data_IF_334683542151
#
_entry.id   IF_334683542151
#
_cell.length_a   1.000
_cell.length_b   1.000
_cell.length_c   1.000
_cell.angle_alpha   90.00
_cell.angle_beta   90.00
_cell.angle_gamma   90.00
#
_symmetry.space_group_name_H-M   'P 1'
#
loop_
_entity.id
_entity.type
_entity.pdbx_description
1 polymer ?
#
# COMPACT_ATOMS: atom_id res chain seq x y z
N UNK A 1 0.73 -21.17 16.42
CA UNK A 1 -1.24 -20.99 15.92
C UNK A 1 -0.74 -20.14 14.85
N UNK A 2 -1.18 -20.49 13.77
CA UNK A 2 -1.45 -19.89 12.32
C UNK A 2 -2.68 -18.68 12.38
N UNK A 3 -2.73 -17.67 12.80
CA UNK A 3 -3.82 -16.57 12.38
C UNK A 3 -4.40 -16.75 11.52
N UNK A 4 -5.49 -16.64 11.76
CA UNK A 4 -5.94 -16.69 10.34
C UNK A 4 -5.91 -15.24 9.90
N UNK A 5 -5.93 -15.23 8.44
CA UNK A 5 -5.53 -14.88 7.38
C UNK A 5 -6.59 -12.94 7.96
N UNK A 6 -6.00 -11.85 7.79
CA UNK A 6 -6.87 -10.95 7.62
C UNK A 6 -8.04 -10.89 6.42
N UNK A 7 -9.13 -10.37 6.52
CA UNK A 7 -10.44 -10.28 5.36
C UNK A 7 -10.15 -8.91 4.48
N UNK A 8 -9.15 -7.71 4.79
CA UNK A 8 -9.10 -6.60 4.37
C UNK A 8 -7.63 -6.03 5.23
N UNK A 9 -7.34 -5.67 3.72
CA UNK A 9 -5.85 -4.09 4.13
C UNK A 9 -6.25 -3.08 3.78
N UNK A 10 -5.69 -2.00 4.15
CA UNK A 10 -5.31 -0.62 3.62
C UNK A 10 -4.98 -0.91 2.62
N UNK A 11 -4.63 0.01 1.66
CA UNK A 11 -4.06 0.75 0.59
C UNK A 11 -3.74 2.20 0.31
N UNK A 12 -2.68 2.52 0.38
CA UNK A 12 -2.41 4.23 -0.50
C UNK A 12 -2.17 3.78 -1.62
N UNK A 13 -3.15 4.37 -2.79
CA UNK A 13 -3.37 4.59 -4.08
C UNK A 13 -2.85 5.91 -4.45
N UNK A 14 -2.04 6.09 -5.50
CA UNK A 14 -1.66 7.01 -6.16
C UNK A 14 -2.39 7.21 -7.51
N UNK A 15 -3.71 8.53 -7.86
CA UNK A 15 -5.11 8.43 -7.93
C UNK A 15 -4.93 9.49 -9.43
N UNK A 16 -3.96 10.65 -8.74
CA UNK A 16 -3.57 11.46 -9.91
C UNK A 16 -1.41 11.82 -9.33
N UNK A 17 -1.11 12.66 -10.80
CA UNK A 17 0.20 12.18 -10.96
C UNK A 17 0.38 14.16 -10.28
N UNK A 18 1.34 14.24 -9.06
CA UNK A 18 1.55 15.92 -8.53
C UNK A 18 2.22 16.53 -9.93
N UNK A 19 1.38 17.18 -9.83
CA UNK A 19 1.97 18.68 -10.49
C UNK A 19 2.54 19.72 -9.27
N UNK A 20 4.00 19.80 -9.16
CA UNK A 20 3.86 20.51 -7.82
C UNK A 20 3.90 19.69 -6.49
N UNK A 21 4.12 20.39 -5.98
CA UNK A 21 3.79 19.41 -4.71
C UNK A 21 2.85 18.30 -4.11
N UNK A 22 2.91 17.31 -3.81
CA UNK A 22 2.09 15.95 -3.58
C UNK A 22 0.93 16.94 -2.32
N UNK A 23 -0.35 16.10 -2.77
CA UNK A 23 -1.27 17.26 -2.25
C UNK A 23 -1.87 16.11 -1.82
N UNK A 24 -2.83 16.12 -0.81
CA UNK A 24 -3.72 14.69 0.06
C UNK A 24 -4.48 14.11 -1.33
N UNK A 25 -5.07 14.90 -2.47
CA UNK A 25 -6.07 14.49 -3.36
C UNK A 25 -5.51 13.85 -4.46
N UNK A 26 -4.17 13.51 -4.61
CA UNK A 26 -3.51 12.80 -5.06
C UNK A 26 -3.06 11.45 -4.95
N UNK A 27 -3.78 11.13 -3.61
CA UNK A 27 -3.81 9.87 -3.25
C UNK A 27 -4.91 9.37 -2.46
N UNK A 28 -5.58 8.18 -2.44
CA UNK A 28 -6.76 7.41 -1.88
C UNK A 28 -6.34 6.37 -1.26
N UNK A 29 -6.96 6.38 -0.01
CA UNK A 29 -6.47 5.12 1.30
C UNK A 29 -8.06 4.32 0.77
N UNK A 30 -7.82 3.04 0.42
CA UNK A 30 -8.72 2.12 -0.28
C UNK A 30 -8.80 0.63 1.08
N UNK A 31 -9.81 -0.04 1.10
CA UNK A 31 -9.93 -1.35 1.46
C UNK A 31 -9.62 -2.15 0.76
N UNK A 32 -8.98 -3.09 0.67
CA UNK A 32 -8.74 -4.36 -0.45
C UNK A 32 -8.56 -5.52 0.05
N UNK A 33 -9.64 -6.65 -0.75
CA UNK A 33 -9.66 -8.07 0.23
C UNK A 33 -8.15 -8.45 0.39
N UNK A 34 -7.58 -9.36 0.95
CA UNK A 34 -6.56 -10.07 1.79
C UNK A 34 -6.62 -11.35 0.87
N UNK A 35 -5.85 -11.83 -0.02
CA UNK A 35 -5.62 -13.39 -0.32
C UNK A 35 -5.06 -13.95 0.02
N UNK A 36 -5.12 -15.31 0.33
CA UNK A 36 -4.42 -16.50 0.71
C UNK A 36 -3.18 -16.33 -0.34
N UNK A 37 -1.39 -16.49 -0.19
CA UNK A 37 -0.36 -16.34 -0.93
C UNK A 37 -0.21 -17.60 -1.61
N UNK A 38 0.01 -17.39 -2.85
CA UNK A 38 0.09 -18.63 -4.13
C UNK A 38 1.38 -19.28 -3.12
N UNK A 39 1.84 -20.69 -3.89
CA UNK A 39 2.85 -21.09 -3.74
C UNK A 39 4.36 -20.30 -4.24
N UNK A 40 5.39 -20.06 -3.42
CA UNK A 40 6.48 -19.16 -3.75
C UNK A 40 6.32 -18.18 -3.18
N UNK A 41 4.95 -17.33 -2.70
CA UNK A 41 4.41 -16.07 -2.38
C UNK A 41 4.45 -15.79 -0.90
N UNK A 42 4.81 -14.92 0.38
CA UNK A 42 4.16 -14.94 1.50
C UNK A 42 3.63 -13.62 1.75
N UNK A 43 2.55 -13.61 2.72
CA UNK A 43 1.91 -12.09 3.30
C UNK A 43 2.68 -11.63 4.16
N UNK A 44 3.19 -10.22 4.29
CA UNK A 44 3.90 -9.62 5.40
C UNK A 44 2.49 -9.32 5.49
N UNK A 45 2.87 -8.73 6.83
CA UNK A 45 1.71 -7.45 7.90
C UNK A 45 2.83 -6.35 8.05
N UNK A 46 2.82 -5.17 6.97
CA UNK A 46 3.75 -3.88 7.09
C UNK A 46 3.28 -3.65 8.68
N UNK A 47 4.62 -3.34 9.44
CA UNK A 47 4.63 -2.43 10.21
C UNK A 47 5.02 -1.07 10.03
N UNK A 48 5.95 -1.09 8.98
CA UNK A 48 6.58 0.43 8.80
C UNK A 48 6.96 0.72 7.37
N UNK A 49 6.36 1.85 6.69
CA UNK A 49 6.77 2.64 5.69
C UNK A 49 8.08 3.55 5.73
N UNK A 50 9.08 3.20 4.65
CA UNK A 50 10.19 3.62 4.63
C UNK A 50 8.98 5.11 3.72
N UNK A 51 9.77 6.72 3.86
CA UNK A 51 9.34 7.55 2.90
C UNK A 51 10.51 8.17 2.86
N UNK A 52 10.77 8.27 1.38
CA UNK A 52 12.01 8.52 0.88
C UNK A 52 11.83 9.81 -0.20
N UNK A 53 12.94 10.64 -0.17
CA UNK A 53 12.58 11.78 -1.36
C UNK A 53 12.68 11.56 -2.57
N UNK A 54 13.05 10.24 -3.35
CA UNK A 54 13.48 9.39 -4.30
C UNK A 54 11.97 9.01 -4.28
N UNK A 55 11.17 8.85 -3.64
CA UNK A 55 9.48 8.32 -4.13
C UNK A 55 8.92 9.56 -5.07
N UNK A 56 9.36 11.08 -4.55
CA UNK A 56 8.50 11.72 -5.81
C UNK A 56 8.97 12.04 -7.39
N UNK A 57 10.17 11.24 -7.70
CA UNK A 57 10.64 10.87 -9.03
C UNK A 57 9.51 9.70 -9.41
N UNK A 58 8.92 8.96 -8.24
CA UNK A 58 7.63 8.06 -9.12
C UNK A 58 6.78 8.19 -9.54
N UNK A 59 6.19 8.85 -8.44
CA UNK A 59 4.87 9.27 -8.61
C UNK A 59 4.19 10.51 -9.75
#
# INVERSE_FOLDING_TARGET
MSAALPTSSREWHLVARPHGWPKSEDFALREAAVAAPAEGRILVRNKYFSVDPYMRGRM
#
